data_IF_232491772288
#
_entry.id   IF_232491772288
#
_cell.length_a   1.000
_cell.length_b   1.000
_cell.length_c   1.000
_cell.angle_alpha   90.00
_cell.angle_beta   90.00
_cell.angle_gamma   90.00
#
_symmetry.space_group_name_H-M   'P 1'
#
loop_
_entity.id
_entity.type
_entity.pdbx_description
1 polymer ?
#
# COMPACT_ATOMS: atom_id res chain seq x y z
N UNK A 1 6.37 25.91 10.92
CA UNK A 1 6.26 24.61 9.62
C UNK A 1 5.26 24.16 10.71
N UNK A 2 4.08 23.94 10.11
CA UNK A 2 2.48 23.37 10.83
C UNK A 2 2.56 21.83 10.95
N UNK A 3 1.54 21.10 11.63
CA UNK A 3 1.89 19.70 11.74
C UNK A 3 1.06 18.88 10.42
N UNK A 4 0.76 19.49 9.35
CA UNK A 4 0.68 18.97 8.34
C UNK A 4 1.79 18.48 7.52
N UNK A 5 2.92 19.96 7.27
CA UNK A 5 3.69 19.91 6.94
C UNK A 5 4.75 18.89 7.58
N UNK A 6 5.22 18.75 8.41
CA UNK A 6 5.83 18.27 9.38
C UNK A 6 5.28 16.51 9.52
N UNK A 7 4.44 16.06 9.17
CA UNK A 7 3.77 15.04 9.01
C UNK A 7 4.61 14.57 7.66
N UNK A 8 4.04 15.21 6.52
CA UNK A 8 4.78 14.78 4.56
C UNK A 8 6.03 14.73 4.76
N UNK A 9 6.89 15.78 5.87
CA UNK A 9 8.38 15.81 5.51
C UNK A 9 9.21 14.36 6.24
N UNK A 10 8.34 14.24 7.48
CA UNK A 10 8.67 12.67 8.15
C UNK A 10 7.94 11.29 8.11
N UNK A 11 7.21 11.52 7.64
CA UNK A 11 6.65 9.98 7.00
C UNK A 11 7.19 9.51 6.17
N UNK A 12 7.81 7.99 6.77
CA UNK A 12 9.04 7.06 6.54
C UNK A 12 8.24 5.68 5.57
N UNK A 13 9.07 5.07 4.91
CA UNK A 13 8.39 3.47 4.23
C UNK A 13 9.22 2.67 5.64
N UNK A 14 8.22 2.23 6.12
CA UNK A 14 8.00 0.99 7.21
C UNK A 14 8.22 -0.33 6.71
N UNK A 15 9.62 -1.22 7.07
CA UNK A 15 9.52 -2.61 6.39
C UNK A 15 9.95 -3.34 7.25
N UNK A 16 9.60 -3.20 8.78
CA UNK A 16 9.83 -4.02 10.14
C UNK A 16 8.76 -3.63 10.88
N UNK A 17 7.64 -4.31 11.01
CA UNK A 17 6.53 -3.98 11.84
C UNK A 17 6.29 -5.09 12.84
N UNK A 18 5.63 -4.82 14.32
CA UNK A 18 5.42 -5.31 15.08
C UNK A 18 3.94 -6.22 14.62
N UNK A 19 4.00 -7.98 15.54
CA UNK A 19 3.01 -8.39 15.30
C UNK A 19 1.90 -7.75 16.54
N UNK A 20 1.84 -7.12 17.07
CA UNK A 20 0.46 -5.95 17.70
C UNK A 20 -0.19 -5.21 16.56
N UNK A 21 -1.32 -5.74 16.48
CA UNK A 21 -2.41 -4.80 15.91
C UNK A 21 -2.41 -3.23 15.71
N UNK A 22 -3.15 -2.60 14.92
CA UNK A 22 -3.48 -1.20 15.02
C UNK A 22 -4.87 -1.84 15.95
N UNK A 23 -5.70 -0.37 16.41
CA UNK A 23 -7.25 -0.70 16.82
C UNK A 23 -8.21 -0.41 15.52
N UNK A 24 -9.27 -1.11 15.74
CA UNK A 24 -10.34 -1.18 14.74
C UNK A 24 -10.40 1.03 14.60
N UNK A 25 -10.35 2.14 15.40
CA UNK A 25 -10.32 3.30 15.56
C UNK A 25 -9.53 3.82 14.55
N UNK A 26 -8.04 3.40 14.72
CA UNK A 26 -7.28 4.14 13.56
C UNK A 26 -7.48 3.12 12.36
N UNK A 27 -7.42 2.02 12.34
CA UNK A 27 -7.56 1.45 10.92
C UNK A 27 -9.08 2.42 10.24
N UNK A 28 -10.53 2.79 11.22
CA UNK A 28 -11.50 3.51 10.62
C UNK A 28 -10.76 4.86 9.64
N UNK A 29 -10.25 5.45 10.85
CA UNK A 29 -9.39 6.88 10.60
C UNK A 29 -8.59 6.64 9.33
N UNK A 30 -7.39 5.55 9.47
CA UNK A 30 -6.85 5.61 8.03
C UNK A 30 -7.57 5.49 6.66
N UNK A 31 -9.09 4.41 6.75
CA UNK A 31 -9.52 4.32 6.13
C UNK A 31 -10.64 5.84 5.44
N UNK A 32 -10.65 6.40 6.39
CA UNK A 32 -11.38 8.04 6.02
C UNK A 32 -11.16 8.62 5.23
N UNK A 33 -9.81 8.95 5.68
CA UNK A 33 -8.74 9.62 4.70
C UNK A 33 -8.51 9.75 3.41
N UNK A 34 -8.46 8.01 3.17
CA UNK A 34 -8.21 7.54 1.97
C UNK A 34 -9.59 8.01 1.13
N UNK A 35 -11.06 7.66 1.89
CA UNK A 35 -12.35 8.02 0.85
C UNK A 35 -12.40 9.53 0.85
N UNK A 36 -11.81 10.62 1.72
CA UNK A 36 -11.50 12.01 1.41
C UNK A 36 -10.41 12.46 0.39
N UNK A 37 -9.76 11.61 -0.16
CA UNK A 37 -8.60 12.11 -1.38
C UNK A 37 -9.22 13.03 -2.44
N UNK A 38 -9.00 13.41 -2.98
CA UNK A 38 -9.30 14.17 -4.47
C UNK A 38 -9.11 12.43 -5.31
N UNK A 39 -10.78 12.94 -6.20
CA UNK A 39 -10.87 12.14 -7.37
C UNK A 39 -11.07 12.92 -8.47
N UNK A 40 -11.00 12.23 -9.93
CA UNK A 40 -10.90 12.81 -11.00
C UNK A 40 -12.58 13.00 -11.25
N UNK A 41 -13.32 13.91 -11.57
CA UNK A 41 -14.53 14.37 -11.59
C UNK A 41 -15.33 13.83 -10.47
N UNK A 42 -14.79 14.00 -9.49
CA UNK A 42 -15.49 12.95 -8.16
C UNK A 42 -15.89 11.93 -8.20
N UNK A 43 -15.44 11.22 -8.76
CA UNK A 43 -16.04 9.28 -9.61
C UNK A 43 -15.75 8.75 -8.11
N UNK A 44 -14.74 8.67 -7.35
CA UNK A 44 -14.50 8.03 -5.94
C UNK A 44 -14.36 6.60 -6.47
N UNK A 45 -14.12 6.33 -7.72
CA UNK A 45 -13.78 4.87 -8.38
C UNK A 45 -12.80 3.69 -7.37
N UNK A 46 -13.01 4.14 -6.28
CA UNK A 46 -11.53 3.35 -5.48
C UNK A 46 -12.63 2.27 -5.20
N UNK A 47 -11.73 0.93 -4.78
CA UNK A 47 -12.23 -0.27 -3.65
C UNK A 47 -11.08 0.25 -2.99
N UNK A 48 -11.27 -0.16 -1.62
CA UNK A 48 -10.44 -0.04 -0.28
C UNK A 48 -10.49 -1.88 0.47
N UNK A 49 -9.46 -2.81 0.08
CA UNK A 49 -10.04 -4.31 0.69
C UNK A 49 -8.87 -4.21 2.10
N UNK A 50 -8.93 -4.32 2.95
CA UNK A 50 -8.33 -3.69 4.14
C UNK A 50 -8.60 -5.40 4.61
N UNK A 51 -7.16 -6.54 4.96
CA UNK A 51 -7.15 -7.65 5.32
C UNK A 51 -5.74 -7.54 7.08
N UNK A 52 -6.49 -8.04 7.98
CA UNK A 52 -6.30 -8.14 9.17
C UNK A 52 -6.02 -9.87 8.99
N UNK A 53 -6.73 -10.61 8.56
CA UNK A 53 -6.29 -11.97 9.22
C UNK A 53 -5.17 -12.52 8.59
N UNK A 54 -4.20 -12.95 9.51
CA UNK A 54 -2.92 -13.41 9.21
C UNK A 54 -2.57 -14.93 8.61
N UNK A 55 -3.42 -15.33 8.23
CA UNK A 55 -3.24 -16.23 7.59
C UNK A 55 -3.73 -15.83 5.50
N UNK A 56 -4.64 -15.28 5.56
CA UNK A 56 -4.60 -14.35 4.60
C UNK A 56 -3.77 -13.34 3.90
N UNK A 57 -3.43 -12.77 4.46
CA UNK A 57 -2.36 -12.05 4.30
C UNK A 57 -1.12 -12.79 4.05
N UNK A 58 -0.90 -13.83 4.41
CA UNK A 58 0.42 -15.17 3.93
C UNK A 58 0.03 -15.76 2.67
N UNK A 59 -1.10 -16.25 2.59
CA UNK A 59 -1.40 -17.00 1.63
C UNK A 59 -1.36 -15.52 0.21
N UNK A 60 -1.58 -14.33 0.66
CA UNK A 60 -1.19 -13.57 -0.65
C UNK A 60 -0.26 -13.77 -0.96
N UNK A 61 1.07 -13.29 -0.28
CA UNK A 61 2.26 -12.95 0.22
C UNK A 61 3.14 -13.97 -0.31
N UNK A 62 2.57 -15.90 -0.46
CA UNK A 62 3.17 -16.64 -1.07
C UNK A 62 2.53 -16.62 -2.54
N UNK A 63 1.28 -16.81 -2.83
CA UNK A 63 0.94 -16.36 -3.84
C UNK A 63 1.30 -15.45 -5.14
N UNK A 64 2.13 -14.03 -4.44
CA UNK A 64 2.53 -13.00 -4.92
C UNK A 64 4.20 -13.48 -5.10
N UNK A 65 4.65 -13.90 -4.24
CA UNK A 65 6.30 -14.44 -4.64
C UNK A 65 6.31 -15.66 -6.24
N UNK A 66 5.05 -16.16 -5.45
CA UNK A 66 5.09 -17.62 -6.52
C UNK A 66 5.36 -16.68 -8.79
N UNK A 67 4.28 -15.74 -8.50
CA UNK A 67 3.97 -14.58 -9.69
C UNK A 67 5.25 -13.93 -9.84
N UNK A 68 6.21 -13.40 -8.70
CA UNK A 68 7.79 -12.80 -8.71
C UNK A 68 8.45 -13.48 -9.12
N UNK A 69 8.50 -15.04 -9.61
CA UNK A 69 9.26 -16.21 -9.73
C UNK A 69 9.06 -16.03 -11.52
N UNK A 70 7.84 -16.26 -12.19
CA UNK A 70 7.80 -15.89 -13.34
C UNK A 70 8.33 -14.81 -14.19
N UNK A 71 8.42 -13.43 -13.21
CA UNK A 71 8.73 -12.50 -14.25
C UNK A 71 10.01 -12.39 -15.00
N UNK A 72 10.45 -11.83 -16.50
CA UNK A 72 11.32 -11.86 -16.99
C UNK A 72 12.76 -11.25 -16.39
N UNK A 73 12.55 -10.87 -14.92
CA UNK A 73 13.43 -10.05 -14.32
C UNK A 73 14.10 -10.41 -13.42
N UNK A 74 15.42 -10.54 -13.58
CA UNK A 74 15.96 -11.75 -12.33
C UNK A 74 16.10 -11.17 -10.97
N UNK A 75 15.77 -9.62 -10.89
CA UNK A 75 15.90 -9.24 -9.54
C UNK A 75 14.29 -9.75 -8.92
N UNK A 76 13.34 -10.14 -9.78
CA UNK A 76 12.36 -10.23 -8.85
C UNK A 76 12.16 -11.89 -9.23
N UNK A 77 12.55 -12.87 -9.65
CA UNK A 77 13.33 -14.15 -9.17
C UNK A 77 13.93 -14.46 -8.04
N UNK A 78 14.89 -13.54 -8.00
CA UNK A 78 15.76 -13.97 -6.83
C UNK A 78 15.19 -13.71 -5.86
N UNK A 79 14.19 -12.28 -5.22
CA UNK A 79 13.53 -11.73 -4.47
C UNK A 79 12.29 -12.46 -4.15
N UNK A 80 11.34 -13.25 -5.25
CA UNK A 80 10.34 -14.63 -5.33
C UNK A 80 10.49 -15.82 -4.67
N UNK A 81 11.82 -16.06 -4.68
CA UNK A 81 12.38 -17.59 -4.22
C UNK A 81 13.03 -17.39 -3.11
N UNK A 82 13.40 -16.04 -2.68
CA UNK A 82 13.90 -16.36 -1.03
C UNK A 82 12.72 -16.57 -0.02
N UNK A 83 12.96 -17.76 0.61
CA UNK A 83 11.94 -18.10 1.65
C UNK A 83 11.83 -16.83 3.15
N UNK A 84 12.90 -16.28 3.30
CA UNK A 84 13.02 -15.34 4.48
C UNK A 84 12.34 -14.28 3.74
N UNK A 85 11.70 -13.92 2.81
CA UNK A 85 11.73 -12.62 2.26
C UNK A 85 9.79 -12.65 2.38
N UNK A 86 9.20 -11.22 2.93
CA UNK A 86 7.74 -11.31 2.69
C UNK A 86 7.83 -9.69 2.44
N UNK A 87 6.98 -10.26 1.16
CA UNK A 87 6.59 -8.71 0.59
C UNK A 87 5.80 -7.80 1.30
N UNK A 88 5.29 -8.37 2.66
CA UNK A 88 4.46 -7.17 3.24
C UNK A 88 5.18 -6.94 4.65
N UNK A 89 6.72 -7.33 4.77
CA UNK A 89 7.51 -6.97 5.82
C UNK A 89 6.93 -7.15 7.14
N UNK A 90 6.21 -8.19 7.25
CA UNK A 90 5.21 -8.68 8.61
C UNK A 90 4.12 -7.70 9.31
N UNK A 91 3.80 -6.95 8.41
CA UNK A 91 2.45 -6.13 8.55
C UNK A 91 1.41 -6.92 9.34
N UNK A 92 0.77 -6.44 10.32
CA UNK A 92 -0.56 -6.86 11.31
C UNK A 92 -1.69 -6.64 9.94
N UNK A 93 -1.35 -5.40 9.31
CA UNK A 93 -2.72 -5.02 8.45
C UNK A 93 -2.09 -4.89 6.86
N UNK A 94 -3.17 -5.52 5.91
CA UNK A 94 -2.81 -4.76 4.42
C UNK A 94 -4.04 -4.19 4.63
N UNK A 95 -3.68 -2.74 3.34
CA UNK A 95 -4.91 -2.66 2.58
C UNK A 95 -4.83 -2.25 1.10
N UNK A 96 -5.35 -3.24 0.12
CA UNK A 96 -5.24 -2.87 -1.02
C UNK A 96 -6.49 -1.83 -1.66
N UNK A 97 -5.56 -0.81 -2.30
CA UNK A 97 -6.12 0.31 -3.32
C UNK A 97 -6.80 -0.35 -4.71
N UNK A 98 -7.78 -0.24 -5.02
CA UNK A 98 -8.23 -1.10 -6.00
C UNK A 98 -9.01 0.98 -6.61
N UNK A 99 -9.11 0.30 -8.72
CA UNK A 99 -9.75 1.11 -9.19
C UNK A 99 -10.45 0.49 -10.26
N UNK A 100 -11.69 1.03 -10.53
CA UNK A 100 -12.44 0.15 -12.24
C UNK A 100 -11.14 0.36 -12.88
N UNK A 101 -11.56 -0.67 -13.66
CA UNK A 101 -10.47 -0.46 -14.76
C UNK A 101 -10.93 0.55 -16.06
N UNK A 102 -12.05 1.34 -15.91
CA UNK A 102 -12.18 1.40 -17.19
C UNK A 102 -12.36 3.29 -16.92
N UNK A 103 -11.62 3.61 -15.47
CA UNK A 103 -11.39 4.94 -15.06
C UNK A 103 -9.84 5.24 -15.62
N UNK A 104 -10.18 6.69 -16.35
CA UNK A 104 -8.93 7.11 -17.09
C UNK A 104 -8.15 7.66 -15.97
N UNK A 105 -8.11 7.60 -14.54
CA UNK A 105 -7.56 8.75 -13.84
C UNK A 105 -7.44 7.96 -12.40
N UNK A 106 -7.79 6.18 -12.51
CA UNK A 106 -8.62 5.39 -11.10
C UNK A 106 -6.79 5.17 -10.47
N UNK A 107 -6.17 4.74 -11.21
CA UNK A 107 -4.52 4.64 -10.70
C UNK A 107 -3.82 6.30 -9.92
N UNK A 108 -4.33 7.16 -10.41
CA UNK A 108 -3.85 8.38 -9.58
C UNK A 108 -4.98 8.47 -8.61
N UNK A 109 -6.18 8.37 -8.97
CA UNK A 109 -7.17 8.69 -7.61
C UNK A 109 -6.35 7.93 -6.55
N UNK A 110 -6.11 6.25 -6.55
CA UNK A 110 -5.68 5.44 -5.33
C UNK A 110 -4.54 5.91 -5.14
N UNK A 111 -3.82 6.48 -5.99
CA UNK A 111 -2.42 7.07 -5.51
C UNK A 111 -2.40 8.32 -4.73
N UNK A 112 -3.23 9.09 -4.40
CA UNK A 112 -3.46 10.07 -3.69
C UNK A 112 -4.41 9.50 -2.42
N UNK A 113 -5.88 8.39 -2.20
CA UNK A 113 -5.74 8.22 -1.63
C UNK A 113 -4.78 7.21 -0.46
N UNK A 114 -3.91 6.56 -0.93
CA UNK A 114 -2.69 5.92 -0.38
C UNK A 114 -1.90 6.71 0.42
N UNK A 115 -1.55 7.76 -0.25
CA UNK A 115 -0.86 8.60 0.02
C UNK A 115 -1.45 9.36 1.27
N UNK A 116 -3.30 9.52 1.36
CA UNK A 116 -3.67 9.98 2.92
C UNK A 116 -4.00 8.89 3.68
N UNK A 117 -3.58 7.86 3.46
CA UNK A 117 -3.90 6.98 4.50
C UNK A 117 -2.14 7.47 5.28
N UNK A 118 -1.65 6.31 4.39
CA UNK A 118 0.28 7.20 4.79
C UNK A 118 0.48 8.11 5.82
N UNK A 119 -0.10 9.55 5.88
CA UNK A 119 -0.04 10.73 6.31
C UNK A 119 -1.15 10.76 7.82
N UNK A 120 -2.04 9.71 7.50
CA UNK A 120 -3.49 9.90 8.64
C UNK A 120 -2.41 8.58 9.68
N UNK A 121 -2.05 7.23 9.13
CA UNK A 121 -1.36 6.49 10.28
C UNK A 121 -0.23 7.25 10.89
N UNK A 122 0.35 8.03 9.74
CA UNK A 122 2.05 8.96 10.47
C UNK A 122 1.71 9.80 11.30
N UNK A 123 0.63 10.41 11.12
CA UNK A 123 -0.11 10.96 12.17
C UNK A 123 -0.43 10.69 13.78
N UNK A 124 -0.28 9.22 13.76
CA UNK A 124 -1.02 8.66 15.07
C UNK A 124 -0.07 7.86 15.53
N UNK A 125 1.51 7.67 14.89
CA UNK A 125 2.47 6.70 15.30
C UNK A 125 2.47 5.44 14.84
N UNK A 126 1.75 5.36 13.45
CA UNK A 126 1.39 3.93 12.77
C UNK A 126 2.49 4.22 12.09
N UNK A 127 3.28 2.93 11.60
CA UNK A 127 4.27 3.13 10.52
C UNK A 127 3.13 2.47 9.19
N UNK A 128 3.38 2.99 8.12
CA UNK A 128 3.38 2.48 6.93
C UNK A 128 4.36 2.12 5.87
N UNK A 129 3.71 1.10 4.75
CA UNK A 129 4.87 1.20 3.75
C UNK A 129 3.86 0.79 2.19
N UNK A 130 4.29 1.76 1.45
CA UNK A 130 3.52 1.32 0.26
C UNK A 130 4.32 -0.07 -0.86
N UNK A 131 3.19 -1.07 -0.71
CA UNK A 131 3.81 -2.57 -1.45
C UNK A 131 2.99 -2.46 -2.85
N UNK A 132 3.84 -2.97 -3.70
CA UNK A 132 3.70 -2.65 -5.50
C UNK A 132 3.29 -3.69 -5.93
N UNK A 133 3.63 -5.08 -5.07
CA UNK A 133 3.56 -6.61 -5.99
C UNK A 133 2.07 -6.83 -6.30
N UNK A 134 1.36 -6.52 -5.33
CA UNK A 134 -0.25 -6.60 -5.96
C UNK A 134 -0.84 -5.94 -6.87
N UNK A 135 -0.28 -4.64 -7.62
CA UNK A 135 -0.27 -4.31 -8.59
C UNK A 135 0.16 -4.89 -9.92
N UNK A 136 1.28 -5.78 -9.73
CA UNK A 136 1.62 -6.42 -10.44
C UNK A 136 1.05 -7.76 -10.81
N UNK A 137 0.85 -8.39 -9.72
CA UNK A 137 0.69 -9.88 -9.49
C UNK A 137 -1.19 -9.86 -9.50
N UNK A 138 -1.60 -8.67 -9.11
CA UNK A 138 -3.21 -9.13 -8.91
C UNK A 138 -3.93 -9.31 -9.99
N UNK A 139 -3.82 -9.44 -11.71
CA UNK A 139 -4.32 -10.00 -12.52
C UNK A 139 -4.07 -11.89 -13.16
N UNK A 140 -2.98 -12.01 -12.06
CA UNK A 140 -2.33 -13.68 -12.03
C UNK A 140 -3.96 -14.49 -11.46
N UNK A 141 -4.01 -15.37 -12.15
CA UNK A 141 -5.62 -16.15 -11.72
C UNK A 141 -5.38 -16.62 -9.98
N UNK A 142 -4.16 -16.88 -9.62
CA UNK A 142 -3.78 -17.13 -8.16
C UNK A 142 -4.39 -16.51 -7.31
N UNK A 143 -3.37 -15.27 -7.50
CA UNK A 143 -3.77 -14.02 -6.87
C UNK A 143 -4.94 -13.88 -6.95
N UNK A 144 -5.55 -13.34 -7.86
CA UNK A 144 -7.12 -12.64 -8.46
C UNK A 144 -8.36 -13.54 -7.73
N UNK A 145 -8.18 -14.83 -7.76
CA UNK A 145 -9.12 -15.92 -7.18
C UNK A 145 -9.35 -15.49 -5.31
N UNK A 146 -7.93 -15.34 -4.87
CA UNK A 146 -8.00 -15.17 -2.93
C UNK A 146 -8.94 -13.51 -3.42
N UNK A 147 -8.42 -12.69 -3.89
CA UNK A 147 -9.18 -11.35 -3.83
C UNK A 147 -10.24 -11.52 -4.35
N UNK A 148 -10.80 -11.60 -5.00
CA UNK A 148 -12.31 -11.55 -5.36
C UNK A 148 -12.93 -12.67 -4.63
N UNK A 149 -12.09 -13.66 -3.93
CA UNK A 149 -13.06 -14.48 -2.56
C UNK A 149 -13.20 -13.59 -1.18
N UNK A 150 -12.41 -12.36 -1.34
CA UNK A 150 -12.09 -11.79 -0.29
C UNK A 150 -13.15 -10.10 -0.44
N UNK A 151 -13.89 -10.32 -1.27
CA UNK A 151 -14.87 -9.37 -2.24
C UNK A 151 -14.37 -7.85 -2.84
N UNK A 152 -12.83 -8.41 -3.67
CA UNK A 152 -12.76 -7.11 -4.40
C UNK A 152 -13.21 -7.18 -5.76
N UNK A 153 -13.82 -6.65 -6.52
CA UNK A 153 -14.95 -6.72 -7.52
C UNK A 153 -13.90 -7.00 -9.15
N UNK A 154 -14.25 -7.93 -9.89
CA UNK A 154 -13.67 -8.39 -10.93
C UNK A 154 -13.08 -7.31 -11.89
N UNK A 155 -14.35 -6.13 -11.76
CA UNK A 155 -13.69 -5.42 -12.78
C UNK A 155 -12.68 -4.25 -12.10
N UNK A 156 -12.44 -4.19 -10.96
CA UNK A 156 -10.93 -3.71 -10.45
C UNK A 156 -9.61 -3.89 -10.42
N UNK A 157 -8.83 -2.84 -11.06
CA UNK A 157 -7.23 -3.12 -11.02
C UNK A 157 -7.01 -2.53 -9.73
N UNK A 158 -5.65 -2.88 -9.66
CA UNK A 158 -4.57 -2.94 -7.98
C UNK A 158 -3.88 -1.71 -8.49
N UNK A 159 -3.81 -0.39 -7.73
CA UNK A 159 -2.73 0.72 -7.91
C UNK A 159 -2.13 0.10 -6.98
N UNK A 160 -1.78 0.29 -5.67
CA UNK A 160 -0.91 -0.57 -4.42
C UNK A 160 -1.65 -0.84 -3.44
N UNK A 161 -0.60 -1.22 -2.52
CA UNK A 161 -1.12 -1.60 -0.92
C UNK A 161 -0.06 -1.03 -0.19
N UNK A 162 -1.09 -0.54 1.38
CA UNK A 162 -0.60 -0.21 2.21
C UNK A 162 -0.06 -1.53 2.78
N UNK A 163 0.97 -1.75 3.48
CA UNK A 163 1.22 -2.36 4.90
C UNK A 163 1.35 -1.68 5.53
N UNK A 164 0.78 -1.75 6.92
CA UNK A 164 0.46 -0.75 8.27
C UNK A 164 0.30 -1.15 9.53
N UNK A 165 1.40 -0.57 10.40
CA UNK A 165 1.30 -1.50 11.83
C UNK A 165 2.60 -0.83 12.66
N UNK A 166 2.44 -1.16 13.83
CA UNK A 166 3.35 -0.61 15.11
C UNK A 166 4.83 -0.76 14.29
N UNK A 167 5.88 -0.06 14.42
CA UNK A 167 7.29 -0.07 13.78
C UNK A 167 7.47 -0.73 14.79
N UNK A 168 8.82 -2.12 14.51
CA UNK A 168 9.45 -3.06 15.23
C UNK A 168 10.74 -2.70 15.95
N UNK A 169 11.41 -1.65 14.91
CA UNK A 169 12.48 -0.71 14.86
C UNK A 169 12.29 0.49 14.61
N UNK A 170 13.50 1.33 15.06
CA UNK A 170 13.14 2.99 14.70
C UNK A 170 13.11 3.26 13.16
N UNK A 171 12.31 4.10 12.39
CA UNK A 171 11.70 4.59 11.53
C UNK A 171 13.23 4.87 10.90
N UNK A 172 13.28 4.74 9.39
CA UNK A 172 14.77 5.24 8.79
C UNK A 172 14.79 6.59 8.71
N UNK A 173 16.12 7.37 8.66
CA UNK A 173 16.22 8.62 8.65
C UNK A 173 16.33 9.22 6.89
N UNK A 174 15.36 10.71 6.83
CA UNK A 174 15.03 10.58 5.44
C UNK A 174 16.33 10.89 4.95
N UNK A 175 16.09 10.06 3.45
CA UNK A 175 17.53 10.28 2.26
C UNK A 175 17.36 11.92 2.00
N UNK A 176 18.38 12.50 1.53
CA UNK A 176 18.56 13.72 0.58
C UNK A 176 17.70 14.04 -0.48
N UNK A 177 17.06 14.93 -0.56
CA UNK A 177 16.24 15.01 -1.64
C UNK A 177 16.66 15.63 -2.95
N UNK A 178 16.69 15.32 -3.93
CA UNK A 178 17.08 14.93 -5.34
C UNK A 178 17.17 16.90 -5.47
N UNK A 179 18.15 17.36 -5.94
CA UNK A 179 17.97 18.78 -6.61
C UNK A 179 17.63 19.15 -7.68
N UNK A 180 17.27 20.57 -8.22
CA UNK A 180 16.89 20.56 -9.42
C UNK A 180 15.30 20.10 -9.88
N UNK A 181 14.78 19.68 -9.14
CA UNK A 181 13.30 19.17 -9.17
C UNK A 181 12.12 19.89 -9.08
N UNK A 182 12.40 21.58 -8.92
CA UNK A 182 11.74 22.45 -9.19
C UNK A 182 11.92 23.33 -9.93
N UNK A 183 11.17 23.60 -11.09
CA UNK A 183 11.47 24.63 -11.60
C UNK A 183 10.11 25.74 -11.52
N UNK A 184 10.54 27.51 -11.10
CA UNK A 184 9.44 28.25 -10.94
C UNK A 184 9.56 29.39 -11.94
N UNK A 185 8.19 29.51 -12.66
CA UNK A 185 8.50 30.81 -13.59
C UNK A 185 7.53 31.70 -12.99
N UNK A 186 7.71 32.95 -13.05
CA UNK A 186 6.54 33.88 -12.36
C UNK A 186 6.05 34.81 -13.30
#
# INVERSE_FOLDING_TARGET
>A
MNEVIQSILTRRSVRSFQEKQISDEALNDILEAAKYAPSGMGKQDWHFLAVQNKEIIKKLATAAKEVMMTFPIEHFKKIGSNPAYDPFYGAPTIIISAYEKESASGASNCAAALENMFLAAHSMDIGSCWIHILAFAGNDEKVRSILTELGLPENYEISGTAAVGFNSKEAPKAAPRKEGTVTIVK
#
